data_IF_290519934554
#
_entry.id   IF_290519934554
#
_cell.length_a   1.000
_cell.length_b   1.000
_cell.length_c   1.000
_cell.angle_alpha   90.00
_cell.angle_beta   90.00
_cell.angle_gamma   90.00
#
_symmetry.space_group_name_H-M   'P 1'
#
loop_
_entity.id
_entity.type
_entity.pdbx_description
1 polymer ?
#
# COMPACT_ATOMS: atom_id res chain seq x y z
N UNK A 1 -29.51 16.66 -9.42
CA UNK A 1 -28.59 17.40 -8.49
C UNK A 1 -27.32 18.09 -8.34
N UNK A 2 -27.71 19.38 -7.55
CA UNK A 2 -26.31 19.91 -7.39
C UNK A 2 -24.98 19.68 -7.67
N UNK A 3 -24.19 20.00 -8.52
CA UNK A 3 -22.69 19.95 -8.26
C UNK A 3 -22.17 20.30 -7.15
N UNK A 4 -21.75 19.35 -6.26
CA UNK A 4 -20.74 20.13 -5.07
C UNK A 4 -20.23 20.78 -5.90
N UNK A 5 -19.21 21.42 -6.77
CA UNK A 5 -18.33 22.84 -7.20
C UNK A 5 -19.20 23.61 -6.81
N UNK A 6 -20.37 23.47 -6.79
CA UNK A 6 -21.91 25.07 -7.22
C UNK A 6 -21.98 25.56 -5.43
N UNK A 7 -21.41 24.35 -4.71
CA UNK A 7 -21.63 24.73 -3.17
C UNK A 7 -20.63 25.14 -2.24
N UNK A 8 -19.28 25.50 -2.75
CA UNK A 8 -18.18 25.57 -2.27
C UNK A 8 -17.42 26.70 -3.22
N UNK A 9 -16.67 27.73 -2.40
CA UNK A 9 -15.87 29.03 -2.86
C UNK A 9 -14.38 27.75 -3.32
N UNK A 10 -14.00 28.26 -4.14
CA UNK A 10 -12.34 27.58 -4.66
C UNK A 10 -11.90 28.65 -4.39
N UNK A 11 -10.41 29.11 -3.53
CA UNK A 11 -9.33 29.52 -3.22
C UNK A 11 -8.11 29.41 -4.13
N UNK A 12 -7.30 29.76 -4.94
CA UNK A 12 -6.63 29.52 -5.96
C UNK A 12 -5.42 30.84 -5.45
N UNK A 13 -3.94 30.39 -5.86
CA UNK A 13 -3.57 31.39 -5.75
C UNK A 13 -2.80 32.31 -4.68
N UNK A 14 -3.12 31.77 -3.62
CA UNK A 14 -3.27 32.27 -2.32
C UNK A 14 -2.13 33.73 -2.17
N UNK A 15 -1.81 34.85 -1.77
CA UNK A 15 -0.86 35.61 -1.07
C UNK A 15 -0.37 35.37 -0.07
N UNK A 16 0.50 35.63 0.59
CA UNK A 16 1.34 35.26 1.91
C UNK A 16 0.29 35.48 3.26
N UNK A 17 -0.43 36.85 3.09
CA UNK A 17 -1.18 37.10 4.02
C UNK A 17 -2.61 36.20 4.42
N UNK A 18 -3.45 35.86 2.87
CA UNK A 18 -4.17 34.65 3.05
C UNK A 18 -3.83 33.18 3.84
N UNK A 19 -2.37 32.83 2.90
CA UNK A 19 -1.73 32.20 3.93
C UNK A 19 -1.96 31.33 5.04
N UNK A 20 -1.03 32.84 5.69
CA UNK A 20 -1.15 33.07 7.47
C UNK A 20 -2.50 32.91 8.14
N UNK A 21 -3.52 33.69 7.41
CA UNK A 21 -4.57 33.82 7.52
C UNK A 21 -5.42 31.97 7.86
N UNK A 22 -5.13 31.65 6.93
CA UNK A 22 -5.45 30.20 6.93
C UNK A 22 -5.03 29.32 8.26
N UNK A 23 -3.46 29.35 8.21
CA UNK A 23 -2.83 28.56 9.59
C UNK A 23 -3.12 29.15 10.24
N UNK A 24 -3.36 30.78 10.07
CA UNK A 24 -3.99 30.94 11.84
C UNK A 24 -5.65 30.26 12.79
N UNK A 25 -6.14 30.31 11.51
CA UNK A 25 -7.59 29.63 11.46
C UNK A 25 -7.28 27.86 12.08
N UNK A 26 -6.54 27.17 11.23
CA UNK A 26 -6.13 25.74 11.81
C UNK A 26 -5.41 25.65 13.00
N UNK A 27 -4.76 26.21 13.54
CA UNK A 27 -4.33 26.19 14.38
C UNK A 27 -5.27 26.62 15.89
N UNK A 28 -5.97 27.23 15.40
CA UNK A 28 -7.23 28.07 16.38
C UNK A 28 -8.19 26.77 16.26
N UNK A 29 -8.26 26.33 15.14
CA UNK A 29 -9.39 24.79 15.29
C UNK A 29 -8.84 23.48 15.54
N UNK A 30 -6.99 23.58 16.29
CA UNK A 30 -6.65 22.36 15.83
C UNK A 30 -6.87 21.31 15.37
N UNK A 31 -7.03 21.17 14.24
CA UNK A 31 -7.70 20.35 12.99
C UNK A 31 -7.26 20.87 11.86
N UNK A 32 -6.85 20.05 10.85
CA UNK A 32 -7.15 20.32 9.01
C UNK A 32 -7.67 19.09 8.55
N UNK A 33 -8.27 19.47 7.61
CA UNK A 33 -9.25 18.79 6.61
C UNK A 33 -8.45 18.64 5.39
N UNK A 34 -8.08 17.83 5.03
CA UNK A 34 -6.91 17.82 3.51
C UNK A 34 -6.80 16.50 2.96
N UNK A 35 -6.92 17.37 1.49
CA UNK A 35 -6.32 15.87 0.65
C UNK A 35 -4.54 16.34 0.31
N UNK A 36 -3.72 15.51 -0.11
CA UNK A 36 -2.83 15.50 -0.32
C UNK A 36 -2.55 15.24 -1.46
N UNK A 37 -2.19 15.65 -2.97
CA UNK A 37 -1.59 15.42 -4.03
C UNK A 37 -0.47 14.85 -4.17
N UNK A 38 -0.11 13.66 -4.58
CA UNK A 38 1.24 13.09 -5.04
C UNK A 38 0.94 12.20 -6.21
N UNK A 39 2.75 12.29 -6.97
CA UNK A 39 3.01 11.81 -8.03
C UNK A 39 4.07 10.88 -8.02
N UNK A 40 4.42 9.77 -8.64
CA UNK A 40 5.62 9.03 -8.52
C UNK A 40 6.60 9.94 -9.43
N UNK A 41 7.48 9.44 -8.63
CA UNK A 41 9.10 10.13 -8.92
C UNK A 41 10.12 9.31 -9.86
N UNK A 42 9.40 9.65 -11.54
CA UNK A 42 10.45 8.32 -12.09
C UNK A 42 12.28 8.95 -12.65
N UNK A 43 12.33 9.97 -11.65
CA UNK A 43 13.61 10.42 -11.87
C UNK A 43 14.48 9.74 -10.48
N UNK A 44 13.69 8.50 -9.72
CA UNK A 44 14.51 8.04 -8.76
C UNK A 44 14.59 6.35 -9.04
N UNK A 45 15.56 5.66 -8.84
CA UNK A 45 14.91 4.29 -8.86
C UNK A 45 14.39 3.60 -7.94
N UNK A 46 14.50 4.90 -7.20
CA UNK A 46 13.42 4.18 -5.82
C UNK A 46 11.84 4.50 -5.17
N UNK A 47 11.35 3.06 -5.28
CA UNK A 47 10.05 2.44 -5.64
C UNK A 47 9.21 2.87 -4.68
N UNK A 48 9.82 3.90 -3.89
CA UNK A 48 8.80 4.88 -3.08
C UNK A 48 8.97 6.17 -3.02
N UNK A 49 9.90 6.46 -3.55
CA UNK A 49 9.71 8.61 -3.76
C UNK A 49 8.68 8.52 -4.33
N UNK A 50 7.65 9.61 -4.08
CA UNK A 50 7.30 10.67 -4.59
C UNK A 50 6.98 12.00 -4.11
N UNK A 51 7.01 12.36 -4.98
CA UNK A 51 6.99 14.25 -5.30
C UNK A 51 5.23 14.87 -5.03
N UNK A 52 5.33 15.59 -4.06
CA UNK A 52 4.10 16.27 -3.84
C UNK A 52 3.78 17.62 -4.76
N UNK A 53 2.57 17.36 -5.15
CA UNK A 53 2.21 18.18 -6.20
C UNK A 53 1.13 19.12 -5.47
N UNK A 54 0.17 19.03 -4.82
CA UNK A 54 -0.58 20.49 -4.62
C UNK A 54 -1.29 19.43 -3.12
N UNK A 55 -1.99 20.56 -2.60
CA UNK A 55 -2.77 20.47 -1.37
C UNK A 55 -4.11 20.96 -0.99
N UNK A 56 -4.50 20.56 -1.06
CA UNK A 56 -6.34 20.80 -1.17
C UNK A 56 -6.90 20.46 0.21
N UNK A 57 -7.32 21.67 0.92
CA UNK A 57 -7.48 22.08 2.16
C UNK A 57 -8.90 22.69 2.58
N UNK A 58 -10.13 21.43 3.47
CA UNK A 58 -11.54 22.51 3.05
C UNK A 58 -11.67 22.90 4.64
N UNK A 59 -11.70 23.68 4.43
CA UNK A 59 -12.65 24.69 6.07
C UNK A 59 -14.38 25.65 5.37
N UNK A 60 -14.98 24.85 6.53
CA UNK A 60 -16.56 25.39 6.20
C UNK A 60 -16.85 24.97 4.45
N UNK A 61 -17.08 26.07 3.71
CA UNK A 61 -17.42 25.50 2.10
C UNK A 61 -16.38 26.22 1.36
N UNK A 62 -14.93 26.48 1.62
CA UNK A 62 -13.95 27.28 0.97
C UNK A 62 -13.11 26.24 0.74
N UNK A 63 -12.93 25.72 -0.41
CA UNK A 63 -11.59 24.79 -0.72
C UNK A 63 -10.11 25.38 -0.85
N UNK A 64 -9.44 25.40 -0.64
CA UNK A 64 -7.83 26.04 -0.61
C UNK A 64 -7.12 25.47 -1.40
N UNK A 65 -6.71 25.43 -2.59
CA UNK A 65 -6.05 24.91 -3.68
C UNK A 65 -4.43 25.01 -3.41
N UNK A 66 -3.51 24.57 -2.75
CA UNK A 66 -2.04 25.38 -2.46
C UNK A 66 -1.40 24.18 -3.91
N UNK A 67 -0.92 25.12 -4.76
CA UNK A 67 -0.06 24.18 -5.91
C UNK A 67 1.26 24.34 -5.53
N UNK A 68 2.59 23.41 -5.46
CA UNK A 68 3.88 23.17 -5.57
C UNK A 68 4.18 23.18 -4.14
N UNK A 69 5.31 21.96 -4.51
CA UNK A 69 5.86 21.38 -2.91
C UNK A 69 6.19 22.70 -2.42
N UNK A 70 6.90 24.19 -2.66
CA UNK A 70 7.79 24.79 -1.70
C UNK A 70 7.08 25.65 -0.75
N UNK A 71 5.61 25.99 -1.34
CA UNK A 71 4.65 26.78 -0.87
C UNK A 71 4.36 26.10 -0.12
N UNK A 72 3.90 24.53 -0.48
CA UNK A 72 3.44 23.73 0.93
C UNK A 72 4.36 23.01 2.04
N UNK A 73 5.80 23.36 1.87
CA UNK A 73 6.78 23.19 2.69
C UNK A 73 6.93 24.59 3.62
N UNK A 74 6.61 25.62 3.04
CA UNK A 74 7.40 27.30 3.63
C UNK A 74 5.76 27.19 4.56
N UNK A 75 4.72 26.71 4.30
CA UNK A 75 3.81 27.32 5.13
C UNK A 75 2.91 26.45 5.82
N UNK A 76 2.99 25.09 5.81
CA UNK A 76 2.34 24.05 6.37
C UNK A 76 3.07 23.01 6.78
N UNK A 77 4.26 23.17 7.02
CA UNK A 77 5.68 22.10 7.42
C UNK A 77 4.95 21.82 9.12
N UNK A 78 5.25 22.91 9.83
CA UNK A 78 4.67 23.38 11.20
C UNK A 78 3.03 23.05 11.56
N UNK A 79 2.64 22.98 10.54
CA UNK A 79 1.10 22.04 10.71
C UNK A 79 1.28 20.87 10.67
N UNK A 80 1.69 20.08 10.15
CA UNK A 80 2.15 18.68 9.23
C UNK A 80 2.83 17.86 10.64
N UNK A 81 3.89 18.81 11.07
CA UNK A 81 4.83 18.50 12.17
C UNK A 81 3.91 18.60 13.93
N UNK A 82 2.63 19.45 13.87
CA UNK A 82 2.52 19.27 15.22
C UNK A 82 1.46 18.32 15.52
N UNK A 83 1.53 17.81 16.77
CA UNK A 83 0.60 16.78 16.81
C UNK A 83 -0.63 17.40 17.67
N UNK A 84 -0.83 18.78 18.19
CA UNK A 84 -1.82 18.75 18.91
C UNK A 84 -2.70 19.27 17.73
N UNK A 85 -2.36 19.53 16.58
CA UNK A 85 -3.72 19.69 14.86
C UNK A 85 -3.89 18.78 14.41
N UNK A 86 -5.24 17.73 14.68
CA UNK A 86 -5.25 16.57 14.02
C UNK A 86 -5.29 16.35 12.68
N UNK A 87 -4.76 16.45 11.99
CA UNK A 87 -5.14 15.52 10.75
C UNK A 87 -6.18 14.62 10.57
N UNK A 88 -6.97 14.78 9.59
CA UNK A 88 -8.14 14.84 8.64
C UNK A 88 -8.25 14.29 7.43
N UNK A 89 -7.86 13.44 6.63
CA UNK A 89 -7.64 12.85 5.37
C UNK A 89 -7.59 11.43 4.57
N UNK A 90 -6.51 11.08 4.25
CA UNK A 90 -7.08 9.74 3.52
C UNK A 90 -5.93 9.21 2.95
N UNK A 91 -5.40 7.91 3.46
CA UNK A 91 -4.35 7.51 3.26
C UNK A 91 -3.49 8.32 3.82
N UNK A 92 -3.54 8.47 5.67
CA UNK A 92 -2.69 9.00 6.54
C UNK A 92 -1.04 8.23 6.80
N UNK A 93 -1.15 7.23 6.31
CA UNK A 93 0.43 6.58 6.70
C UNK A 93 0.96 6.41 5.32
N UNK A 94 0.68 6.97 4.49
CA UNK A 94 1.12 7.25 2.72
C UNK A 94 1.70 8.51 3.19
N UNK A 95 0.78 9.42 3.30
CA UNK A 95 1.27 10.96 3.69
C UNK A 95 2.14 11.29 4.48
N UNK A 96 2.21 9.85 5.36
CA UNK A 96 3.24 9.92 6.95
C UNK A 96 4.85 10.10 6.03
N UNK A 97 4.92 9.04 5.12
CA UNK A 97 5.91 8.52 4.46
C UNK A 97 6.45 9.15 3.07
N UNK A 98 5.68 9.95 2.74
CA UNK A 98 6.04 11.12 1.52
C UNK A 98 6.24 12.30 2.33
N UNK A 99 5.54 12.93 3.56
CA UNK A 99 6.39 13.72 4.02
C UNK A 99 7.86 13.93 4.90
N UNK A 100 7.83 12.68 5.23
CA UNK A 100 9.30 12.24 6.02
C UNK A 100 10.15 12.34 4.81
N UNK A 101 9.81 11.89 3.47
CA UNK A 101 10.90 11.96 2.81
C UNK A 101 11.03 13.06 2.03
N UNK A 102 10.04 14.15 2.40
CA UNK A 102 10.32 15.65 1.85
C UNK A 102 11.16 16.92 3.41
N UNK A 103 11.51 15.82 4.02
CA UNK A 103 12.15 16.48 5.51
C UNK A 103 11.35 17.20 6.06
N UNK A 104 9.56 16.51 6.03
CA UNK A 104 8.19 17.65 6.63
C UNK A 104 8.10 16.03 8.01
N UNK A 105 8.36 16.43 8.89
CA UNK A 105 7.63 15.56 10.54
C UNK A 105 6.17 15.06 10.08
N UNK A 106 5.41 14.10 10.37
CA UNK A 106 4.29 14.10 10.48
C UNK A 106 3.55 13.39 11.55
N UNK A 107 2.58 14.22 12.11
CA UNK A 107 2.17 14.05 13.26
C UNK A 107 0.62 14.05 13.72
N UNK A 108 0.04 13.95 14.74
CA UNK A 108 -1.38 14.32 14.62
C UNK A 108 -2.71 13.08 14.36
N UNK A 109 -2.55 11.99 13.77
CA UNK A 109 -3.59 10.90 13.16
C UNK A 109 -4.96 11.47 13.88
N UNK A 110 -5.43 11.74 13.43
CA UNK A 110 -7.06 11.92 14.07
C UNK A 110 -7.87 10.94 13.55
N UNK A 111 -8.15 11.02 12.06
CA UNK A 111 -8.94 10.34 10.84
C UNK A 111 -8.59 10.21 9.62
N UNK A 112 -8.52 9.19 9.10
CA UNK A 112 -8.24 8.20 7.62
C UNK A 112 -9.71 7.65 7.10
N UNK A 113 -9.97 8.20 6.02
CA UNK A 113 -11.25 7.62 5.51
C UNK A 113 -11.27 6.48 4.92
N UNK A 114 -10.13 6.11 4.35
CA UNK A 114 -10.14 4.70 4.10
C UNK A 114 -10.40 3.44 5.31
N UNK A 115 -9.57 3.87 6.50
CA UNK A 115 -9.20 3.28 7.75
C UNK A 115 -10.81 3.35 8.34
N UNK A 116 -11.67 4.63 8.28
CA UNK A 116 -12.81 4.45 8.67
C UNK A 116 -13.91 3.45 7.48
N UNK A 117 -13.88 3.69 6.57
CA UNK A 117 -14.71 2.65 5.55
C UNK A 117 -14.47 1.35 5.49
N UNK A 118 -13.01 0.91 6.49
CA UNK A 118 -12.64 -0.31 6.15
C UNK A 118 -13.12 -0.74 7.73
N UNK A 119 -13.06 -0.69 8.53
CA UNK A 119 -14.17 -0.40 10.17
C UNK A 119 -15.49 -1.32 10.25
N UNK A 120 -16.06 0.30 9.15
CA UNK A 120 -17.46 -0.09 9.51
C UNK A 120 -17.94 -0.92 8.04
N UNK A 121 -17.35 -1.60 7.45
CA UNK A 121 -17.32 -2.48 6.39
C UNK A 121 -16.43 -3.10 5.98
N UNK A 122 -15.49 -4.44 6.86
CA UNK A 122 -14.85 -4.57 6.48
C UNK A 122 -14.50 -6.04 5.44
N UNK A 123 -15.49 -6.37 4.87
CA UNK A 123 -15.60 -7.80 3.57
C UNK A 123 -15.88 -6.94 2.44
N UNK A 124 -15.84 -5.97 2.30
CA UNK A 124 -15.60 -5.03 0.67
C UNK A 124 -14.05 -5.15 0.61
N UNK A 125 -13.98 -4.68 -0.74
CA UNK A 125 -12.39 -5.34 -1.35
C UNK A 125 -11.88 -3.26 -1.39
N UNK A 126 -12.76 -2.69 -1.44
CA UNK A 126 -11.64 -1.28 -1.97
C UNK A 126 -12.56 0.34 -0.66
N UNK A 127 -11.73 0.84 -0.61
CA UNK A 127 -12.14 2.01 0.31
C UNK A 127 -11.21 3.27 -0.16
N UNK A 128 -11.49 3.39 -1.50
CA UNK A 128 -10.71 4.49 -2.26
C UNK A 128 -12.56 5.77 -1.99
N UNK A 129 -11.89 7.23 -2.22
CA UNK A 129 -12.45 8.03 -2.18
C UNK A 129 -13.86 8.05 -2.79
N UNK A 130 -13.79 7.43 -3.59
CA UNK A 130 -14.81 7.30 -5.00
C UNK A 130 -16.07 6.16 -4.45
N UNK A 131 -15.07 5.52 -4.14
CA UNK A 131 -16.28 4.10 -3.55
C UNK A 131 -16.67 4.48 -2.27
N UNK A 132 -16.15 5.44 -1.15
CA UNK A 132 -16.67 5.84 -0.23
C UNK A 132 -17.65 6.86 -0.47
N UNK A 133 -17.53 8.06 -1.16
CA UNK A 133 -18.17 8.67 -1.70
C UNK A 133 -19.81 8.51 -2.11
N UNK A 134 -19.97 7.06 -3.30
CA UNK A 134 -20.75 6.53 -3.41
C UNK A 134 -21.43 6.54 -2.41
N UNK A 135 -20.75 5.38 -1.60
CA UNK A 135 -21.87 4.91 -0.29
C UNK A 135 -22.16 5.22 0.30
N UNK A 136 -21.88 6.23 0.92
CA UNK A 136 -22.15 7.01 2.13
C UNK A 136 -22.88 9.05 1.99
N UNK A 137 -22.51 9.12 0.56
CA UNK A 137 -22.85 10.44 0.21
C UNK A 137 -23.57 10.31 -1.02
N UNK A 138 -23.93 9.16 -1.81
CA UNK A 138 -24.42 9.19 -2.87
C UNK A 138 -23.70 10.03 -3.94
N UNK A 139 -22.73 9.93 -3.87
CA UNK A 139 -22.28 11.33 -5.05
C UNK A 139 -20.92 10.18 -5.71
N UNK A 140 -20.90 10.53 -7.20
CA UNK A 140 -19.98 9.63 -8.54
C UNK A 140 -19.14 10.77 -8.69
N UNK A 141 -18.13 10.67 -8.61
CA UNK A 141 -16.92 11.57 -8.49
C UNK A 141 -16.49 11.82 -9.95
N UNK A 142 -16.61 10.66 -10.51
CA UNK A 142 -15.99 10.57 -12.19
C UNK A 142 -17.24 10.97 -13.24
N UNK A 143 -18.31 11.33 -12.76
CA UNK A 143 -19.22 11.33 -13.56
C UNK A 143 -19.12 13.42 -13.50
N UNK A 144 -19.13 13.82 -12.40
CA UNK A 144 -18.91 15.12 -12.16
C UNK A 144 -17.97 15.57 -12.68
N UNK A 145 -16.51 15.17 -13.11
CA UNK A 145 -15.41 15.51 -13.89
C UNK A 145 -15.99 15.52 -15.11
N UNK A 146 -16.28 14.06 -15.75
CA UNK A 146 -16.65 14.34 -16.94
C UNK A 146 -17.96 15.43 -17.59
N UNK A 147 -18.93 15.40 -17.00
CA UNK A 147 -19.60 16.51 -17.12
C UNK A 147 -19.22 18.01 -17.19
N UNK A 148 -18.44 18.26 -16.70
CA UNK A 148 -17.67 19.76 -17.36
C UNK A 148 -16.90 19.61 -18.46
N UNK A 149 -15.74 18.48 -18.57
CA UNK A 149 -15.35 18.03 -20.06
C UNK A 149 -16.40 18.57 -20.97
N UNK A 150 -17.53 17.54 -21.16
CA UNK A 150 -18.78 17.54 -22.24
C UNK A 150 -19.50 18.84 -22.55
N UNK A 151 -19.13 19.80 -21.70
CA UNK A 151 -20.16 21.16 -21.59
C UNK A 151 -18.43 22.43 -22.38
N UNK A 152 -17.92 21.55 -22.47
CA UNK A 152 -16.82 22.31 -23.21
C UNK A 152 -16.59 21.69 -24.74
N UNK A 153 -16.98 21.44 -25.23
CA UNK A 153 -16.78 20.61 -26.37
C UNK A 153 -15.48 20.09 -27.00
N UNK A 154 -14.78 19.24 -26.14
CA UNK A 154 -13.69 19.11 -26.78
C UNK A 154 -13.33 17.45 -27.25
N UNK A 155 -13.19 18.20 -28.41
CA UNK A 155 -12.93 16.55 -29.63
C UNK A 155 -12.25 15.92 -28.68
N UNK A 156 -12.04 14.49 -29.22
CA UNK A 156 -11.06 13.57 -28.29
C UNK A 156 -9.76 13.13 -28.29
N UNK A 157 -9.70 14.64 -29.44
CA UNK A 157 -7.85 14.37 -30.22
C UNK A 157 -7.14 15.38 -29.43
N UNK A 158 -7.65 15.90 -28.67
CA UNK A 158 -7.25 17.42 -28.16
C UNK A 158 -7.43 17.52 -26.43
N UNK A 159 -6.90 16.69 -25.97
CA UNK A 159 -6.34 15.95 -24.85
C UNK A 159 -4.66 16.79 -24.24
N UNK A 160 -4.84 18.02 -24.07
CA UNK A 160 -3.95 18.97 -23.82
C UNK A 160 -3.02 18.72 -22.52
N UNK A 161 -2.00 19.09 -22.26
CA UNK A 161 -1.02 18.90 -20.67
C UNK A 161 -2.21 19.92 -19.48
N UNK A 162 -2.60 20.89 -20.40
CA UNK A 162 -3.86 21.72 -19.58
C UNK A 162 -5.21 21.16 -19.18
N UNK A 163 -6.14 20.88 -19.83
CA UNK A 163 -6.68 19.24 -19.85
C UNK A 163 -6.65 18.72 -18.53
N UNK A 164 -5.59 18.06 -18.70
CA UNK A 164 -5.30 16.63 -17.95
C UNK A 164 -4.83 17.54 -16.42
N UNK A 165 -4.52 18.46 -16.10
CA UNK A 165 -3.86 19.39 -15.25
C UNK A 165 -5.33 19.98 -14.72
N UNK A 166 -6.47 20.20 -15.25
CA UNK A 166 -7.67 21.11 -15.08
C UNK A 166 -8.60 20.01 -14.62
N UNK A 167 -8.28 18.86 -15.12
CA UNK A 167 -9.39 17.72 -14.10
C UNK A 167 -8.92 17.12 -12.86
N UNK A 168 -7.29 17.05 -13.25
CA UNK A 168 -6.84 16.39 -11.33
C UNK A 168 -6.63 17.32 -10.51
N UNK A 169 -6.80 19.06 -10.77
CA UNK A 169 -7.11 19.92 -9.63
C UNK A 169 -8.85 19.72 -9.32
N UNK A 170 -9.37 19.08 -10.12
CA UNK A 170 -11.00 19.25 -9.76
C UNK A 170 -10.77 18.15 -8.76
N UNK A 171 -10.53 17.26 -9.19
CA UNK A 171 -10.40 16.06 -8.76
C UNK A 171 -9.93 15.69 -7.16
N UNK A 172 -9.10 16.92 -6.75
CA UNK A 172 -8.06 17.11 -5.55
C UNK A 172 -9.03 17.76 -4.58
N UNK A 173 -9.76 18.55 -5.38
CA UNK A 173 -10.59 19.88 -4.93
C UNK A 173 -12.21 18.83 -4.65
N UNK A 174 -12.50 18.00 -4.98
CA UNK A 174 -13.45 17.10 -4.89
C UNK A 174 -13.39 16.04 -3.88
N UNK A 175 -11.97 15.63 -3.75
CA UNK A 175 -11.34 15.06 -2.95
C UNK A 175 -11.35 15.27 -1.13
N UNK A 176 -10.97 16.72 -1.23
CA UNK A 176 -10.80 17.13 0.00
C UNK A 176 -12.38 17.43 0.21
N UNK A 177 -13.52 17.92 -0.10
CA UNK A 177 -14.92 18.11 -0.05
C UNK A 177 -15.54 16.71 0.63
N UNK A 178 -15.55 15.71 -0.05
CA UNK A 178 -15.39 14.35 0.49
C UNK A 178 -15.25 13.95 1.89
N UNK A 179 -13.99 14.17 1.94
CA UNK A 179 -13.39 13.83 2.92
C UNK A 179 -14.41 14.46 4.42
N UNK A 180 -13.80 15.94 4.32
CA UNK A 180 -15.16 16.63 4.79
C UNK A 180 -16.51 16.06 5.32
N UNK A 181 -16.75 15.44 4.25
CA UNK A 181 -18.58 15.62 4.31
C UNK A 181 -18.35 13.66 5.25
N UNK A 182 -17.36 12.94 4.37
CA UNK A 182 -17.48 11.28 5.33
C UNK A 182 -16.63 11.59 6.98
N UNK A 183 -16.12 12.40 7.27
CA UNK A 183 -15.44 12.44 8.48
C UNK A 183 -16.91 12.61 9.15
N UNK A 184 -18.00 12.83 9.45
CA UNK A 184 -19.04 13.62 10.57
C UNK A 184 -20.33 12.23 10.20
N UNK A 185 -20.20 11.84 9.52
CA UNK A 185 -20.94 10.15 8.65
C UNK A 185 -20.26 9.49 9.27
N UNK A 186 -19.18 9.10 9.23
CA UNK A 186 -18.54 7.50 9.26
C UNK A 186 -18.20 7.62 11.20
N UNK A 187 -17.78 8.79 11.30
CA UNK A 187 -17.92 8.54 12.71
C UNK A 187 -19.19 8.75 13.64
N UNK A 188 -19.99 8.98 12.74
CA UNK A 188 -21.42 8.86 13.76
C UNK A 188 -21.48 7.33 13.46
N UNK A 189 -21.95 6.76 12.47
CA UNK A 189 -22.25 5.49 11.86
C UNK A 189 -21.16 4.88 12.42
N UNK A 190 -19.85 5.22 12.92
CA UNK A 190 -18.85 4.67 13.86
C UNK A 190 -19.47 4.30 15.35
N UNK A 191 -20.06 5.40 16.53
CA UNK A 191 -20.20 5.63 17.24
C UNK A 191 -21.86 4.44 17.59
N UNK A 192 -22.64 4.42 16.32
CA UNK A 192 -23.83 4.05 16.68
C UNK A 192 -23.45 2.25 16.73
N UNK A 193 -22.34 1.78 16.05
CA UNK A 193 -21.87 0.15 15.90
C UNK A 193 -21.12 0.04 17.04
N UNK A 194 -21.02 1.19 17.93
CA UNK A 194 -20.01 0.51 18.74
C UNK A 194 -18.60 0.90 18.56
N UNK A 195 -18.11 1.31 17.41
CA UNK A 195 -16.94 0.87 16.61
C UNK A 195 -15.75 1.99 16.57
N UNK A 196 -16.34 3.21 17.61
CA UNK A 196 -15.46 4.35 17.80
C UNK A 196 -14.58 4.32 18.52
N UNK A 197 -14.53 3.34 19.63
CA UNK A 197 -13.49 3.42 20.46
C UNK A 197 -12.17 3.05 20.16
N UNK A 198 -12.82 1.27 18.77
CA UNK A 198 -11.95 0.85 18.11
C UNK A 198 -11.06 1.28 17.08
N UNK A 199 -11.38 2.02 16.35
CA UNK A 199 -11.22 3.36 15.68
C UNK A 199 -10.02 4.30 16.11
N UNK A 200 -10.52 4.96 17.34
CA UNK A 200 -9.24 6.38 17.98
C UNK A 200 -8.30 4.99 18.78
N UNK A 201 -8.65 4.18 19.43
CA UNK A 201 -7.35 3.97 20.22
C UNK A 201 -6.89 2.47 19.89
N UNK A 202 -7.38 2.05 19.01
CA UNK A 202 -6.29 1.23 17.89
C UNK A 202 -6.01 0.94 16.90
N UNK A 203 -6.56 1.45 15.94
CA UNK A 203 -6.89 1.28 14.56
C UNK A 203 -5.89 2.59 14.27
N UNK A 204 -6.24 3.69 14.50
CA UNK A 204 -5.57 5.33 14.08
C UNK A 204 -4.30 5.38 14.51
N UNK A 205 -3.29 4.70 15.64
CA UNK A 205 -2.67 4.55 16.69
C UNK A 205 -1.58 3.66 16.02
N UNK A 206 -2.55 2.53 15.63
CA UNK A 206 -1.83 1.55 14.72
C UNK A 206 -1.20 2.37 13.21
N UNK A 207 -1.94 2.95 12.83
CA UNK A 207 -1.66 3.02 11.43
C UNK A 207 -0.44 4.26 11.68
N UNK A 208 -0.19 4.66 12.66
CA UNK A 208 0.78 5.70 12.85
C UNK A 208 1.84 4.94 13.40
N UNK A 209 2.00 3.63 14.57
CA UNK A 209 3.18 3.09 14.61
C UNK A 209 3.80 2.26 13.41
N UNK A 210 2.91 1.87 12.08
CA UNK A 210 2.83 1.09 10.55
C UNK A 210 3.84 1.88 10.09
N UNK A 211 3.27 3.02 9.88
CA UNK A 211 4.10 4.45 9.06
C UNK A 211 5.15 4.45 9.60
N UNK A 212 5.31 4.19 10.93
CA UNK A 212 6.89 4.50 11.18
C UNK A 212 7.88 3.28 10.44
N UNK A 213 7.13 2.27 10.78
CA UNK A 213 7.86 0.83 10.34
C UNK A 213 8.01 0.67 9.06
N UNK A 214 7.29 1.48 8.21
CA UNK A 214 7.13 1.47 6.66
C UNK A 214 8.08 2.20 6.34
N UNK A 215 8.09 3.34 6.95
CA UNK A 215 9.27 4.45 6.63
C UNK A 215 10.97 3.79 6.92
N UNK A 216 10.52 3.44 7.83
CA UNK A 216 12.55 2.96 8.57
C UNK A 216 13.02 1.59 7.92
N UNK A 217 11.99 0.83 7.31
CA UNK A 217 11.94 -0.27 6.81
C UNK A 217 13.36 -1.18 8.06
N UNK A 218 13.74 -2.42 7.78
CA UNK A 218 14.26 -3.40 7.86
C UNK A 218 16.03 -3.28 7.09
N UNK A 219 16.98 -3.43 7.50
CA UNK A 219 18.43 -3.20 7.43
C UNK A 219 18.51 -4.61 6.92
N UNK A 220 19.33 -4.50 5.77
CA UNK A 220 19.73 -6.30 5.26
C UNK A 220 21.12 -5.88 5.37
N UNK A 221 21.89 -7.00 5.57
CA UNK A 221 23.08 -6.53 4.98
C UNK A 221 23.66 -7.58 3.97
N UNK A 222 23.41 -6.90 3.66
CA UNK A 222 23.49 -7.23 1.80
C UNK A 222 24.63 -8.05 1.07
N UNK A 223 25.49 -8.16 1.70
CA UNK A 223 27.30 -8.48 1.76
C UNK A 223 26.62 -10.14 2.06
N UNK A 224 26.60 -9.87 3.48
CA UNK A 224 26.54 -11.59 4.36
C UNK A 224 25.31 -12.04 3.33
N UNK A 225 23.89 -11.22 2.97
CA UNK A 225 22.83 -12.02 2.22
C UNK A 225 23.30 -12.84 0.92
N UNK A 226 24.47 -11.98 0.37
CA UNK A 226 25.15 -12.93 -1.06
C UNK A 226 25.79 -13.87 -0.60
N UNK A 227 26.34 -14.16 0.46
CA UNK A 227 27.62 -14.67 0.94
C UNK A 227 26.23 -16.19 1.46
N UNK A 228 25.59 -15.88 2.08
CA UNK A 228 24.69 -16.84 2.77
C UNK A 228 24.09 -17.42 1.75
N UNK A 229 23.48 -16.67 0.13
CA UNK A 229 23.36 -17.48 -1.26
C UNK A 229 24.45 -18.27 -1.72
N UNK A 230 25.38 -17.89 -1.70
CA UNK A 230 26.17 -18.72 -2.44
C UNK A 230 26.28 -20.23 -1.62
N UNK A 231 26.27 -20.15 -0.35
CA UNK A 231 26.63 -21.38 0.36
C UNK A 231 25.26 -22.37 0.19
N UNK A 232 24.23 -21.47 0.36
CA UNK A 232 23.07 -22.13 -0.15
C UNK A 232 23.16 -22.95 -1.56
N UNK A 233 23.71 -22.50 -2.59
CA UNK A 233 23.85 -22.99 -3.62
C UNK A 233 24.29 -23.98 -3.83
N UNK A 234 25.58 -24.54 -2.60
CA UNK A 234 26.15 -25.61 -2.79
C UNK A 234 25.77 -26.58 -2.28
N UNK A 235 24.88 -26.29 -1.11
CA UNK A 235 24.67 -27.34 -0.16
C UNK A 235 23.17 -27.80 -1.49
N UNK A 236 22.60 -27.07 -2.22
CA UNK A 236 21.93 -27.41 -3.24
C UNK A 236 22.36 -28.27 -4.55
N UNK A 237 23.27 -27.96 -4.65
CA UNK A 237 23.90 -28.66 -5.95
C UNK A 237 24.57 -29.95 -4.97
N UNK A 238 24.69 -30.05 -3.96
CA UNK A 238 25.02 -31.54 -3.37
C UNK A 238 23.72 -32.15 -3.09
N UNK A 239 22.71 -31.63 -3.13
CA UNK A 239 21.46 -32.42 -3.17
C UNK A 239 20.98 -32.76 -4.21
N UNK A 240 21.39 -32.14 -4.89
CA UNK A 240 21.11 -32.08 -6.14
C UNK A 240 21.13 -33.49 -6.77
N UNK A 241 22.99 -33.84 -6.38
CA UNK A 241 23.57 -34.75 -6.95
C UNK A 241 23.20 -36.04 -6.23
N UNK A 242 22.72 -35.88 -5.08
CA UNK A 242 22.47 -37.09 -3.79
C UNK A 242 21.08 -37.52 -4.51
N UNK A 243 20.40 -36.83 -4.91
CA UNK A 243 18.85 -37.42 -5.33
C UNK A 243 19.31 -38.32 -6.77
N UNK A 244 19.94 -37.50 -7.90
CA UNK A 244 20.27 -38.34 -8.85
C UNK A 244 20.97 -39.35 -8.90
N UNK A 245 21.82 -39.38 -7.58
CA UNK A 245 21.96 -40.81 -7.78
C UNK A 245 21.38 -41.94 -7.09
N UNK A 246 20.13 -41.16 -5.95
CA UNK A 246 19.27 -41.97 -5.32
C UNK A 246 17.93 -42.53 -6.40
N UNK A 247 17.90 -41.67 -7.01
CA UNK A 247 16.97 -41.96 -8.43
C UNK A 247 17.50 -43.13 -9.83
N UNK A 248 18.48 -43.21 -9.48
CA UNK A 248 19.91 -43.63 -10.91
C UNK A 248 19.24 -42.60 -12.45
N UNK A 249 18.84 -40.94 -12.14
CA UNK A 249 18.46 -40.70 -13.13
C UNK A 249 18.79 -39.17 -13.11
N UNK A 250 19.36 -37.90 -13.73
CA UNK A 250 18.82 -36.34 -13.64
C UNK A 250 17.42 -36.08 -14.38
N UNK A 251 17.17 -35.54 -13.55
CA UNK A 251 15.59 -34.69 -14.04
C UNK A 251 15.16 -33.81 -13.65
N UNK A 252 14.44 -32.67 -13.79
CA UNK A 252 14.17 -31.43 -12.86
C UNK A 252 13.36 -31.88 -11.54
N UNK A 253 13.74 -31.73 -10.62
CA UNK A 253 13.63 -31.75 -9.15
C UNK A 253 12.06 -30.80 -8.91
N UNK A 254 12.20 -29.69 -9.26
CA UNK A 254 10.93 -28.43 -9.30
C UNK A 254 9.95 -29.26 -10.32
N UNK A 255 9.86 -29.79 -10.79
CA UNK A 255 8.90 -30.38 -11.54
C UNK A 255 8.08 -31.87 -11.00
N UNK A 256 7.18 -30.82 -10.29
CA UNK A 256 6.14 -31.97 -9.86
C UNK A 256 5.90 -33.07 -10.72
N UNK A 257 5.79 -32.81 -12.10
CA UNK A 257 4.98 -34.22 -12.83
C UNK A 257 6.49 -35.35 -13.38
N UNK A 258 7.88 -34.25 -13.16
CA UNK A 258 8.45 -35.64 -13.19
C UNK A 258 8.98 -36.11 -11.92
N UNK A 259 9.14 -35.29 -10.82
CA UNK A 259 9.32 -35.72 -9.97
C UNK A 259 8.34 -36.76 -9.26
N UNK A 260 7.27 -36.90 -9.48
CA UNK A 260 6.02 -37.67 -9.55
C UNK A 260 6.10 -39.43 -10.13
N UNK A 261 6.49 -39.00 -11.64
CA UNK A 261 6.83 -40.29 -12.28
C UNK A 261 8.26 -40.80 -11.47
N UNK A 262 8.96 -40.07 -11.15
CA UNK A 262 10.25 -40.95 -10.58
C UNK A 262 9.58 -41.62 -9.40
N UNK A 263 8.97 -40.81 -8.52
CA UNK A 263 8.48 -41.34 -6.98
C UNK A 263 7.82 -42.60 -6.61
N UNK A 264 6.58 -42.47 -7.95
CA UNK A 264 5.46 -43.08 -8.03
C UNK A 264 5.46 -44.57 -8.86
N UNK A 265 6.24 -44.17 -10.22
CA UNK A 265 6.52 -45.41 -11.67
C UNK A 265 7.74 -45.93 -11.40
N UNK A 266 8.94 -45.00 -11.03
CA UNK A 266 9.99 -45.84 -11.21
C UNK A 266 10.87 -46.06 -9.87
N UNK A 267 10.78 -45.46 -8.78
CA UNK A 267 10.85 -46.02 -7.42
C UNK A 267 9.64 -46.99 -6.67
N UNK A 268 8.71 -46.71 -7.45
CA UNK A 268 7.11 -47.44 -6.78
C UNK A 268 6.92 -47.52 -5.59
N UNK A 269 6.81 -45.54 -5.20
CA UNK A 269 6.63 -45.84 -3.76
C UNK A 269 5.02 -45.60 -3.80
N UNK A 270 4.69 -45.74 -2.38
CA UNK A 270 2.79 -46.06 -2.00
C UNK A 270 2.63 -44.44 -2.51
N UNK A 271 1.67 -44.52 -3.64
CA UNK A 271 0.65 -43.54 -3.86
C UNK A 271 -0.17 -42.97 -3.10
N UNK A 272 0.22 -41.60 -2.26
CA UNK A 272 -0.49 -41.15 -0.67
C UNK A 272 -1.61 -40.34 -1.29
N UNK A 273 -1.50 -39.43 -2.87
CA UNK A 273 -2.69 -38.98 -3.76
C UNK A 273 -2.94 -38.47 -4.56
N UNK A 274 -4.04 -38.30 -5.55
CA UNK A 274 -3.60 -37.69 -6.96
C UNK A 274 -4.45 -36.62 -6.82
N UNK A 275 -3.66 -35.80 -8.21
CA UNK A 275 -4.79 -34.58 -8.66
C UNK A 275 -5.16 -35.05 -9.86
N UNK A 276 -5.80 -34.08 -10.47
CA UNK A 276 -6.58 -34.22 -12.02
C UNK A 276 -5.24 -34.05 -12.80
N UNK A 277 -3.95 -33.37 -12.56
CA UNK A 277 -3.01 -33.00 -13.64
C UNK A 277 -1.75 -34.31 -12.97
N UNK A 278 -1.85 -35.11 -12.24
CA UNK A 278 -0.80 -36.54 -11.62
C UNK A 278 -0.53 -36.41 -10.42
N UNK A 279 0.14 -37.51 -9.86
CA UNK A 279 1.01 -37.26 -9.23
C UNK A 279 0.80 -36.71 -8.05
N UNK A 280 0.57 -36.06 -6.39
CA UNK A 280 0.86 -34.98 -5.62
C UNK A 280 2.04 -35.29 -5.07
N UNK A 281 2.94 -34.31 -4.53
CA UNK A 281 4.25 -34.14 -4.26
C UNK A 281 4.28 -33.20 -3.66
N UNK A 282 2.99 -32.94 -2.69
CA UNK A 282 2.94 -31.82 -1.94
C UNK A 282 3.83 -32.48 -0.28
N UNK A 283 4.65 -31.19 0.45
CA UNK A 283 5.02 -31.34 1.04
C UNK A 283 4.48 -32.34 2.60
N UNK A 284 3.05 -32.26 2.79
CA UNK A 284 2.17 -33.61 2.84
C UNK A 284 2.56 -34.65 2.87
N UNK A 285 2.53 -35.14 1.73
CA UNK A 285 2.32 -36.38 0.80
C UNK A 285 3.95 -36.85 0.69
N UNK A 286 5.30 -35.81 1.14
CA UNK A 286 6.62 -36.54 1.09
C UNK A 286 6.59 -36.68 2.32
N UNK A 287 6.02 -36.07 3.30
CA UNK A 287 6.22 -36.14 4.66
C UNK A 287 5.85 -37.70 5.22
N UNK A 288 4.49 -38.08 4.34
CA UNK A 288 3.88 -39.56 4.53
C UNK A 288 4.88 -40.42 4.19
N UNK A 289 5.85 -40.38 3.26
CA UNK A 289 6.52 -41.64 2.79
C UNK A 289 8.13 -41.19 3.60
N UNK A 290 8.14 -40.87 4.73
CA UNK A 290 9.35 -40.84 5.29
C UNK A 290 9.98 -42.47 5.25
N UNK A 291 10.97 -42.33 5.20
CA UNK A 291 11.01 -43.88 5.78
C UNK A 291 11.23 -45.44 4.66
N UNK A 292 9.79 -44.46 3.40
CA UNK A 292 9.77 -45.66 2.26
C UNK A 292 11.35 -45.55 1.42
N UNK A 293 12.49 -44.38 1.74
CA UNK A 293 13.04 -44.66 0.67
C UNK A 293 14.15 -43.47 0.76
N UNK A 294 15.55 -43.33 1.14
CA UNK A 294 15.82 -42.04 1.41
C UNK A 294 15.82 -41.39 0.77
N UNK A 295 15.54 -40.68 -0.14
CA UNK A 295 15.73 -40.00 -1.39
C UNK A 295 14.19 -38.86 -0.97
N UNK A 296 13.16 -39.43 -0.44
CA UNK A 296 12.09 -38.46 0.47
C UNK A 296 13.00 -37.55 1.08
N UNK A 297 13.57 -37.86 2.16
CA UNK A 297 14.17 -37.21 2.64
C UNK A 297 15.30 -35.81 2.24
N UNK A 298 16.39 -36.03 1.63
CA UNK A 298 16.46 -35.45 0.62
C UNK A 298 16.35 -34.15 -0.40
N UNK A 299 15.08 -34.83 -1.22
CA UNK A 299 13.54 -33.96 -1.68
C UNK A 299 13.26 -32.77 -0.72
N UNK A 300 12.77 -33.01 0.52
CA UNK A 300 12.57 -32.36 1.38
C UNK A 300 13.54 -30.96 1.70
N UNK A 301 14.71 -31.64 1.78
CA UNK A 301 16.04 -30.69 2.20
C UNK A 301 16.29 -29.91 1.35
N UNK A 302 16.11 -30.50 -0.12
CA UNK A 302 16.32 -29.39 -1.14
C UNK A 302 15.12 -28.71 -1.67
N UNK A 303 13.85 -29.05 -1.13
CA UNK A 303 12.94 -28.08 -1.40
C UNK A 303 13.23 -26.95 -0.41
N UNK A 304 13.72 -27.53 1.33
CA UNK A 304 13.85 -26.41 1.56
C UNK A 304 15.03 -25.59 1.58
N UNK A 305 15.67 -25.46 1.43
CA UNK A 305 17.27 -24.57 0.74
C UNK A 305 16.95 -24.19 -0.62
N UNK A 306 16.22 -24.94 -1.36
CA UNK A 306 15.58 -23.64 -2.80
C UNK A 306 15.13 -22.75 -2.36
N UNK A 307 13.69 -23.17 -1.82
CA UNK A 307 12.80 -21.88 -0.94
C UNK A 307 13.78 -20.53 -0.49
N UNK A 308 14.74 -21.03 0.37
CA UNK A 308 15.86 -19.85 1.57
C UNK A 308 16.20 -19.36 0.17
N UNK A 309 17.11 -19.57 -0.65
CA UNK A 309 17.70 -19.10 -1.96
C UNK A 309 16.65 -18.56 -2.67
N UNK A 310 15.61 -18.65 -3.28
CA UNK A 310 14.67 -18.19 -4.41
C UNK A 310 13.83 -16.85 -3.45
N UNK A 311 13.78 -17.28 -2.70
CA UNK A 311 12.87 -16.45 -2.05
C UNK A 311 13.05 -15.62 -1.31
N UNK A 312 14.31 -15.72 0.00
CA UNK A 312 14.68 -14.91 1.10
C UNK A 312 16.00 -13.93 0.81
N UNK A 313 16.49 -15.26 -0.30
CA UNK A 313 18.27 -14.60 -0.72
C UNK A 313 17.57 -13.88 -2.20
N UNK A 314 17.43 -14.15 -3.29
CA UNK A 314 17.28 -13.71 -4.52
C UNK A 314 16.16 -13.45 -4.50
N UNK A 315 15.03 -13.22 -3.69
CA UNK A 315 13.47 -12.42 -3.89
C UNK A 315 13.64 -11.22 -3.62
N UNK A 316 14.69 -11.37 -2.12
CA UNK A 316 15.01 -9.82 -1.35
C UNK A 316 16.06 -8.95 -1.89
N UNK A 317 17.01 -9.21 -2.71
CA UNK A 317 17.78 -8.46 -3.12
C UNK A 317 17.69 -6.91 -4.16
N UNK A 318 16.49 -7.46 -5.09
CA UNK A 318 16.01 -6.27 -5.80
C UNK A 318 15.56 -5.37 -4.93
N UNK A 319 14.74 -5.80 -3.75
CA UNK A 319 14.47 -4.83 -3.21
C UNK A 319 15.10 -3.76 -1.51
N UNK A 320 16.73 -4.09 -2.11
CA UNK A 320 17.66 -3.47 -0.55
C UNK A 320 17.44 -2.20 -1.57
N UNK A 321 17.12 -1.23 -0.69
CA UNK A 321 17.71 -0.18 -1.31
C UNK A 321 18.94 0.47 -1.21
N UNK A 322 19.79 0.69 -2.45
CA UNK A 322 20.92 0.78 -2.57
C UNK A 322 22.08 1.61 -1.59
N UNK A 323 21.31 3.25 -1.04
CA UNK A 323 21.45 4.16 -0.50
C UNK A 323 21.39 3.84 1.73
N UNK A 324 20.57 2.83 1.47
CA UNK A 324 20.34 2.70 3.19
C UNK A 324 20.35 1.09 3.29
N UNK A 325 20.68 0.20 2.62
CA UNK A 325 20.49 -1.03 2.79
C UNK A 325 19.19 -1.69 3.75
N UNK A 326 18.03 -0.36 2.88
CA UNK A 326 16.96 -1.34 4.29
C UNK A 326 16.02 -1.47 3.34
N UNK A 327 15.41 -2.78 3.55
CA UNK A 327 14.19 -3.09 2.62
C UNK A 327 12.75 -2.69 3.34
N UNK A 328 12.31 -1.77 2.71
CA UNK A 328 11.25 -1.23 3.14
C UNK A 328 9.45 -2.27 2.48
N UNK A 329 8.73 -2.63 3.93
CA UNK A 329 7.53 -3.60 3.15
C UNK A 329 6.07 -2.72 3.32
N UNK A 330 5.21 -2.91 2.13
CA UNK A 330 4.04 -2.19 2.50
C UNK A 330 2.94 -3.12 3.68
N UNK A 331 2.55 -2.21 5.16
CA UNK A 331 1.77 -3.08 5.87
C UNK A 331 0.77 -2.41 5.50
N UNK A 332 -0.42 -3.59 5.01
CA UNK A 332 -1.83 -3.33 4.80
C UNK A 332 -2.39 -3.77 5.69
N UNK A 333 -3.14 -2.47 6.47
CA UNK A 333 -4.13 -2.29 7.35
C UNK A 333 -5.73 -2.50 7.15
N UNK A 334 -6.27 -2.86 6.08
CA UNK A 334 -7.54 -2.59 5.41
C UNK A 334 -7.97 -3.54 4.13
N UNK A 335 -6.88 -4.78 3.83
CA UNK A 335 -7.03 -5.81 2.91
C UNK A 335 -7.70 -7.00 3.58
N UNK A 336 -7.43 -7.33 4.63
CA UNK A 336 -8.34 -8.85 5.17
C UNK A 336 -9.28 -8.53 6.49
N UNK A 337 -10.47 -9.82 6.12
CA UNK A 337 -11.52 -9.33 6.92
C UNK A 337 -11.07 -9.66 8.38
N UNK A 338 -10.01 -10.81 8.34
CA UNK A 338 -9.66 -11.13 9.73
C UNK A 338 -8.58 -10.66 10.48
N UNK A 339 -8.31 -9.04 9.77
CA UNK A 339 -7.74 -7.86 10.68
C UNK A 339 -6.12 -8.31 11.05
N UNK A 340 -5.73 -9.23 10.20
CA UNK A 340 -4.36 -9.87 9.75
C UNK A 340 -3.43 -9.35 9.12
N UNK A 341 -2.65 -8.30 9.22
CA UNK A 341 -2.06 -7.57 8.39
C UNK A 341 -1.06 -8.73 7.47
N UNK A 342 -0.96 -8.59 6.07
CA UNK A 342 -0.40 -9.53 5.24
C UNK A 342 0.86 -8.66 5.02
#
# INVERSE_FOLDING_TARGET
ELNPLDEIEIKENLNDKELEKLIEQIKKDKKIIYYLDTKEDESEEDIIKRKICSLSIIKEKVVYYINGFEIIRKYFKDIFENKEIGKIGYKLKQDYIILKQNNIEFDGFEYDAEIAGYILDSIKNKYDIETLSVRYLNLEISRLIKKEENQEQLNLFDMTEETENKSEKEKNILYAYCINKLYPITIKYMEEQEQLKLFKTIEMPTSRVLAKMQYNGIYIDKEELIEYGRNLKLEIEEKTQKIYKLCGQEFNINSTKQLGKILFEDLKLPVQKKKKSGYSTDVEVLEKLRGEHPVIDEILDYRQLMKLNSTYVEGMLPYINRKTNRIHSFFHQTVTATRKNK
#
